data_IF_788004660006
#
_entry.id   IF_788004660006
#
_cell.length_a   1.000
_cell.length_b   1.000
_cell.length_c   1.000
_cell.angle_alpha   90.00
_cell.angle_beta   90.00
_cell.angle_gamma   90.00
#
_symmetry.space_group_name_H-M   'P 1'
#
loop_
_entity.id
_entity.type
_entity.pdbx_description
1 polymer ?
#
# COMPACT_ATOMS: atom_id res chain seq x y z
N UNK A 1 28.84 -0.49 -29.13
CA UNK A 1 28.66 -1.31 -28.94
C UNK A 1 28.23 -1.03 -27.44
N UNK A 2 26.58 -0.60 -27.09
CA UNK A 2 26.22 -1.06 -25.40
C UNK A 2 26.74 0.51 -24.53
N UNK A 3 26.27 0.70 -23.92
CA UNK A 3 26.85 1.11 -22.71
C UNK A 3 27.69 0.43 -21.96
N UNK A 4 28.66 1.31 -21.50
CA UNK A 4 29.77 0.62 -20.82
C UNK A 4 29.15 0.54 -19.30
N UNK A 5 29.53 -0.21 -18.18
CA UNK A 5 29.30 -0.72 -17.08
C UNK A 5 29.65 0.45 -16.41
N UNK A 6 30.53 1.09 -16.49
CA UNK A 6 31.08 2.10 -15.44
C UNK A 6 29.91 3.55 -15.70
N UNK A 7 29.75 3.76 -17.12
CA UNK A 7 28.93 4.64 -16.92
C UNK A 7 27.58 4.74 -16.92
N UNK A 8 26.84 3.18 -17.13
CA UNK A 8 25.79 2.65 -16.49
C UNK A 8 25.41 3.00 -14.88
N UNK A 9 26.74 2.84 -14.28
CA UNK A 9 26.71 2.70 -12.70
C UNK A 9 26.97 4.23 -12.23
N UNK A 10 27.46 5.37 -13.01
CA UNK A 10 27.40 6.56 -13.12
C UNK A 10 25.76 7.31 -13.34
N UNK A 11 25.04 7.02 -14.20
CA UNK A 11 23.54 7.03 -14.45
C UNK A 11 23.09 7.16 -13.58
N UNK A 12 22.88 5.48 -13.08
CA UNK A 12 22.42 4.84 -11.87
C UNK A 12 22.54 5.89 -10.26
N UNK A 13 23.42 6.17 -10.50
CA UNK A 13 24.14 6.98 -8.78
C UNK A 13 23.37 8.28 -9.18
N UNK A 14 22.78 9.01 -10.51
CA UNK A 14 22.50 10.30 -10.64
C UNK A 14 20.73 10.37 -10.98
N UNK A 15 20.61 8.97 -11.61
CA UNK A 15 19.19 9.51 -11.93
C UNK A 15 18.12 8.31 -10.95
N UNK A 16 18.79 7.35 -10.36
CA UNK A 16 18.51 6.37 -9.14
C UNK A 16 17.38 5.35 -10.26
N UNK A 17 17.29 3.80 -9.16
CA UNK A 17 17.14 3.11 -9.97
C UNK A 17 15.31 3.20 -10.91
N UNK A 18 15.71 2.02 -11.83
CA UNK A 18 14.33 2.32 -12.80
C UNK A 18 13.16 1.45 -12.15
N UNK A 19 13.02 1.91 -10.99
CA UNK A 19 11.75 1.56 -9.83
C UNK A 19 10.68 2.51 -9.77
N UNK A 20 9.69 1.99 -9.68
CA UNK A 20 8.27 3.27 -9.36
C UNK A 20 8.09 3.62 -7.48
N UNK A 21 8.48 5.20 -7.30
CA UNK A 21 8.56 5.07 -6.27
C UNK A 21 7.73 4.30 -5.02
N UNK A 22 7.67 3.63 -4.21
CA UNK A 22 6.49 3.18 -3.48
C UNK A 22 5.57 4.50 -2.92
N UNK A 23 3.83 4.15 -3.14
CA UNK A 23 3.57 5.43 -2.34
C UNK A 23 3.26 5.51 -0.95
N UNK A 24 3.40 6.66 -0.74
CA UNK A 24 3.70 7.22 1.12
C UNK A 24 2.43 5.91 1.71
N UNK A 25 3.25 5.70 2.91
CA UNK A 25 2.31 4.70 3.33
C UNK A 25 1.60 5.42 4.21
N UNK A 26 0.64 5.18 4.40
CA UNK A 26 -0.13 5.92 5.76
C UNK A 26 -0.26 5.20 6.79
N UNK A 27 -0.13 6.09 7.92
CA UNK A 27 0.43 5.46 9.36
C UNK A 27 -0.24 4.32 9.60
N UNK A 28 -0.49 3.24 10.33
CA UNK A 28 -1.88 1.89 10.73
C UNK A 28 -2.34 2.79 11.74
N UNK A 29 -1.90 3.57 13.10
CA UNK A 29 -2.90 4.39 13.47
C UNK A 29 -4.19 5.25 12.85
N UNK A 30 -3.56 5.31 11.75
CA UNK A 30 -4.57 6.36 10.86
C UNK A 30 -5.34 5.60 10.41
N UNK A 31 -5.17 4.55 9.64
CA UNK A 31 -5.88 3.54 8.82
C UNK A 31 -6.92 3.09 9.92
N UNK A 32 -6.26 2.18 11.13
CA UNK A 32 -7.35 2.18 12.34
C UNK A 32 -8.23 3.35 12.66
N UNK A 33 -8.00 4.33 12.83
CA UNK A 33 -8.98 5.24 13.58
C UNK A 33 -9.87 5.83 12.30
N UNK A 34 -9.41 5.79 10.79
CA UNK A 34 -10.67 5.68 9.72
C UNK A 34 -11.50 4.83 9.75
N UNK A 35 -10.74 3.09 10.03
CA UNK A 35 -12.18 2.61 10.30
C UNK A 35 -12.97 2.29 11.58
N UNK A 36 -12.53 3.08 12.52
CA UNK A 36 -13.50 3.21 13.77
C UNK A 36 -14.48 4.30 13.68
N UNK A 37 -14.15 5.29 12.77
CA UNK A 37 -14.90 6.42 12.26
C UNK A 37 -15.91 6.32 11.11
N UNK A 38 -15.76 5.32 10.24
CA UNK A 38 -16.64 4.41 9.19
C UNK A 38 -17.68 4.08 9.01
N UNK A 39 -18.76 4.49 8.41
CA UNK A 39 -20.00 4.12 8.24
C UNK A 39 -21.29 3.81 9.17
N UNK A 40 -21.37 2.55 10.03
CA UNK A 40 -22.05 2.41 10.97
C UNK A 40 -21.23 2.67 12.41
N UNK A 41 -20.43 2.55 12.68
CA UNK A 41 -19.42 3.27 13.66
C UNK A 41 -19.56 4.69 14.69
N UNK A 42 -20.02 5.44 13.36
CA UNK A 42 -20.02 6.58 13.81
C UNK A 42 -21.39 6.65 14.34
N UNK A 43 -22.53 6.42 13.98
CA UNK A 43 -23.57 6.08 14.94
C UNK A 43 -23.61 5.56 16.23
N UNK A 44 -22.69 4.59 16.47
CA UNK A 44 -22.48 3.88 17.72
C UNK A 44 -21.61 4.62 18.29
N UNK A 45 -21.08 5.47 17.52
CA UNK A 45 -19.92 6.58 19.09
C UNK A 45 -21.52 7.43 18.85
N UNK A 46 -22.02 8.06 18.67
CA UNK A 46 -23.31 8.63 18.75
C UNK A 46 -23.73 8.71 19.74
N UNK A 47 -24.34 7.86 19.79
CA UNK A 47 -25.34 6.82 20.47
C UNK A 47 -24.62 6.55 21.58
N UNK A 48 -23.51 6.29 22.05
CA UNK A 48 -22.43 5.98 23.48
C UNK A 48 -22.56 7.30 23.89
N UNK A 49 -22.34 8.52 23.04
CA UNK A 49 -22.12 9.69 23.42
C UNK A 49 -23.28 10.62 24.61
N UNK A 50 -24.37 10.12 23.69
CA UNK A 50 -25.59 10.53 24.00
C UNK A 50 -26.20 9.56 25.33
N UNK A 51 -25.61 8.49 25.17
CA UNK A 51 -25.96 7.51 26.43
C UNK A 51 -25.39 8.14 27.54
N UNK A 52 -23.78 8.38 27.70
CA UNK A 52 -22.89 9.16 28.41
C UNK A 52 -23.60 10.56 29.05
N UNK A 53 -23.98 11.90 28.11
CA UNK A 53 -24.93 12.55 28.39
C UNK A 53 -26.09 12.66 29.40
N UNK A 54 -26.72 11.61 29.19
CA UNK A 54 -28.02 10.99 29.54
C UNK A 54 -27.86 10.61 30.90
N UNK A 55 -26.63 9.54 31.06
CA UNK A 55 -26.41 9.35 32.48
C UNK A 55 -25.95 10.70 33.23
N UNK A 56 -25.22 11.58 32.97
CA UNK A 56 -24.86 12.37 33.72
C UNK A 56 -25.95 13.45 34.28
N UNK A 57 -26.96 13.31 33.20
CA UNK A 57 -28.08 13.95 33.54
C UNK A 57 -28.62 13.95 34.63
N UNK A 58 -28.73 12.14 34.13
CA UNK A 58 -29.58 11.32 35.59
C UNK A 58 -29.02 11.52 36.84
N UNK A 59 -27.69 11.28 37.14
CA UNK A 59 -26.84 11.79 38.29
C UNK A 59 -27.01 12.98 38.59
N UNK A 60 -27.07 13.70 38.07
CA UNK A 60 -27.69 15.27 38.68
C UNK A 60 -28.95 15.38 39.21
N UNK A 61 -29.58 14.81 38.41
CA UNK A 61 -31.62 14.62 38.98
C UNK A 61 -31.42 13.18 39.94
N UNK A 62 -30.35 12.37 40.89
CA UNK A 62 -30.33 11.40 42.00
C UNK A 62 -31.75 10.44 41.83
N UNK A 63 -31.58 9.72 40.39
CA UNK A 63 -32.24 9.11 39.66
C UNK A 63 -31.42 7.81 39.39
N UNK A 64 -32.06 6.50 40.53
CA UNK A 64 -30.84 5.52 40.42
C UNK A 64 -30.60 4.43 39.19
N UNK A 65 -31.64 4.80 38.09
CA UNK A 65 -31.54 4.41 36.94
C UNK A 65 -30.49 5.13 35.98
N UNK A 66 -29.36 5.41 36.47
CA UNK A 66 -28.30 6.60 35.76
C UNK A 66 -27.44 5.31 35.63
N UNK A 67 -26.87 4.30 36.31
CA UNK A 67 -26.04 2.93 35.89
C UNK A 67 -26.73 2.36 34.15
N UNK A 68 -27.91 2.21 34.10
CA UNK A 68 -28.11 1.42 32.74
C UNK A 68 -27.49 2.49 31.88
N UNK A 69 -27.33 3.54 31.50
CA UNK A 69 -27.11 4.28 30.71
C UNK A 69 -25.33 4.56 30.70
N UNK A 70 -25.01 4.19 31.45
CA UNK A 70 -23.55 4.02 31.86
C UNK A 70 -22.83 2.56 31.28
N UNK A 71 -23.67 1.61 31.19
CA UNK A 71 -23.85 0.17 31.24
C UNK A 71 -23.98 0.59 29.63
N UNK A 72 -24.81 0.86 28.70
CA UNK A 72 -25.24 0.72 28.11
C UNK A 72 -23.79 1.57 26.58
N UNK A 73 -23.46 2.46 27.08
CA UNK A 73 -22.51 3.57 26.62
C UNK A 73 -21.13 3.08 26.67
N UNK A 74 -20.96 1.75 27.63
CA UNK A 74 -19.66 1.19 27.68
C UNK A 74 -19.36 -0.10 26.51
N UNK A 75 -20.81 -0.74 27.03
CA UNK A 75 -21.24 -1.82 25.20
C UNK A 75 -21.55 -1.26 24.48
N UNK A 76 -21.81 0.00 24.28
CA UNK A 76 -21.62 0.21 22.56
C UNK A 76 -20.00 0.32 22.24
N UNK A 77 -19.19 1.04 22.93
CA UNK A 77 -18.06 1.50 22.76
C UNK A 77 -16.68 0.33 23.00
N UNK A 78 -17.46 -0.73 23.48
CA UNK A 78 -16.92 -1.89 23.10
C UNK A 78 -17.13 -2.76 21.78
N UNK A 79 -18.27 -2.73 21.42
CA UNK A 79 -19.15 -3.11 20.52
C UNK A 79 -18.36 -2.51 19.24
N UNK A 80 -18.37 -1.13 19.23
CA UNK A 80 -17.09 -0.37 18.62
C UNK A 80 -16.08 -0.50 17.89
N UNK A 81 -15.14 -0.73 19.19
CA UNK A 81 -13.73 -1.20 18.94
C UNK A 81 -13.76 -2.29 18.40
N UNK A 82 -14.13 -3.40 18.73
CA UNK A 82 -13.94 -5.39 18.43
C UNK A 82 -14.35 -5.08 17.23
N UNK A 83 -15.21 -4.14 16.52
CA UNK A 83 -15.79 -4.45 14.90
C UNK A 83 -14.75 -3.69 14.10
N UNK A 84 -14.00 -2.34 14.67
CA UNK A 84 -12.59 -1.81 14.66
C UNK A 84 -11.69 -2.45 14.19
N UNK A 85 -11.54 -3.70 14.97
CA UNK A 85 -10.20 -4.21 15.21
C UNK A 85 -10.36 -5.49 14.15
N UNK A 86 -11.92 -6.05 13.73
CA UNK A 86 -12.13 -6.66 12.78
C UNK A 86 -11.84 -6.55 11.26
N UNK A 87 -12.20 -5.51 11.28
CA UNK A 87 -12.15 -4.48 9.94
C UNK A 87 -11.24 -4.42 9.31
N UNK A 88 -10.15 -3.42 10.46
CA UNK A 88 -8.94 -3.47 10.48
C UNK A 88 -8.40 -4.19 9.71
N UNK A 89 -8.06 -6.12 10.68
CA UNK A 89 -7.70 -6.64 10.31
C UNK A 89 -7.84 -7.54 8.74
N UNK A 90 -8.98 -7.55 8.69
CA UNK A 90 -9.65 -7.52 7.28
C UNK A 90 -9.22 -6.42 6.05
N UNK A 91 -8.99 -5.88 6.62
CA UNK A 91 -8.20 -4.73 5.42
C UNK A 91 -6.78 -4.93 5.03
N UNK A 92 -6.25 -4.95 6.42
CA UNK A 92 -4.33 -5.46 6.51
C UNK A 92 -4.16 -6.71 5.61
N UNK A 93 -4.96 -7.79 6.02
CA UNK A 93 -5.00 -8.66 5.07
C UNK A 93 -5.03 -8.83 3.72
N UNK A 94 -5.95 -7.47 3.15
CA UNK A 94 -5.79 -7.64 1.89
C UNK A 94 -4.78 -6.72 1.33
N UNK A 95 -4.10 -5.98 2.38
CA UNK A 95 -3.35 -4.96 1.54
C UNK A 95 -1.90 -5.79 1.74
N UNK A 96 -1.43 -6.71 2.51
CA UNK A 96 -0.42 -7.72 2.61
C UNK A 96 -0.45 -8.99 1.24
N UNK A 97 -1.32 -8.67 0.99
CA UNK A 97 -1.63 -9.73 -0.36
C UNK A 97 -0.75 -9.15 -1.62
N UNK A 98 -1.47 -8.18 -1.49
CA UNK A 98 -1.47 -7.02 -2.81
C UNK A 98 0.50 -6.68 -2.71
N UNK A 99 0.51 -6.56 -1.37
CA UNK A 99 2.12 -6.45 -1.35
C UNK A 99 3.14 -7.45 -1.19
N UNK A 100 2.47 -8.71 -1.38
CA UNK A 100 3.02 -9.80 -1.71
C UNK A 100 2.81 -10.33 -2.98
N UNK A 101 2.67 -10.04 -4.12
CA UNK A 101 2.30 -10.18 -5.46
C UNK A 101 3.16 -8.97 -6.28
N UNK A 102 3.09 -7.65 -5.86
CA UNK A 102 4.42 -6.54 -6.36
C UNK A 102 5.94 -6.78 -6.03
N UNK A 103 6.13 -7.94 -5.03
CA UNK A 103 7.74 -8.32 -5.14
C UNK A 103 7.32 -9.67 -5.29
N UNK A 104 6.89 -10.74 -6.29
CA UNK A 104 7.09 -11.81 -6.29
C UNK A 104 7.53 -11.95 -7.69
N UNK A 105 7.65 -10.49 -8.53
CA UNK A 105 7.99 -10.40 -10.17
C UNK A 105 9.05 -9.86 -10.02
N UNK A 106 10.11 -10.43 -9.79
CA UNK A 106 11.63 -9.70 -10.15
C UNK A 106 11.30 -9.70 -11.58
N UNK A 107 11.29 -8.35 -12.34
CA UNK A 107 11.33 -8.31 -14.06
C UNK A 107 13.01 -8.54 -13.94
N UNK A 108 13.41 -9.73 -14.78
CA UNK A 108 14.77 -9.25 -15.27
C UNK A 108 14.38 -8.40 -16.69
N UNK A 109 15.51 -8.15 -17.14
CA UNK A 109 16.10 -7.74 -18.50
C UNK A 109 16.91 -7.99 -18.93
N UNK A 110 17.43 -8.29 -20.30
CA UNK A 110 18.22 -8.69 -21.32
C UNK A 110 18.73 -7.69 -21.97
N UNK A 111 20.34 -6.60 -21.08
CA UNK A 111 21.09 -5.70 -21.28
C UNK A 111 21.97 -6.07 -21.99
N UNK A 112 22.39 -5.35 -23.27
CA UNK A 112 23.97 -5.12 -24.01
C UNK A 112 24.93 -4.30 -23.20
N UNK A 113 25.72 -4.50 -22.34
CA UNK A 113 26.50 -3.80 -21.74
C UNK A 113 28.18 -4.08 -22.04
N UNK A 114 29.05 -3.10 -22.36
CA UNK A 114 30.57 -3.91 -22.82
C UNK A 114 30.53 -4.61 -23.74
N UNK A 115 29.42 -4.61 -25.10
CA UNK A 115 29.37 -5.79 -25.80
C UNK A 115 29.20 -7.06 -25.67
N UNK A 116 28.62 -7.26 -24.11
CA UNK A 116 28.18 -8.41 -23.65
C UNK A 116 26.64 -8.63 -23.44
N UNK A 117 25.98 -9.76 -23.81
CA UNK A 117 24.68 -9.61 -23.39
C UNK A 117 24.77 -9.83 -21.75
N UNK A 118 23.94 -9.31 -20.99
CA UNK A 118 23.90 -9.59 -19.34
C UNK A 118 22.52 -9.27 -18.86
N UNK A 119 22.40 -10.20 -18.04
CA UNK A 119 20.72 -10.37 -17.54
C UNK A 119 20.99 -9.49 -16.25
N UNK A 120 20.38 -8.60 -16.06
CA UNK A 120 19.85 -7.33 -15.03
C UNK A 120 18.91 -7.53 -14.23
N UNK A 121 18.65 -7.24 -13.03
CA UNK A 121 17.51 -6.88 -12.55
C UNK A 121 17.07 -5.45 -13.13
N UNK A 122 15.74 -5.55 -13.61
CA UNK A 122 15.16 -4.17 -14.02
C UNK A 122 14.99 -2.94 -13.57
N UNK A 123 15.60 -3.25 -12.61
CA UNK A 123 15.72 -1.75 -11.39
C UNK A 123 17.00 -1.33 -11.88
N UNK A 124 18.02 -1.77 -12.24
CA UNK A 124 19.63 -1.47 -12.54
C UNK A 124 19.45 -0.64 -14.00
N UNK A 125 18.14 -1.03 -14.38
CA UNK A 125 18.08 -0.22 -16.57
C UNK A 125 18.17 1.12 -16.32
N UNK A 126 18.95 1.65 -17.17
CA UNK A 126 19.36 3.61 -16.89
C UNK A 126 19.30 3.80 -18.56
N UNK A 127 18.34 5.26 -18.81
CA UNK A 127 18.37 5.71 -20.16
C UNK A 127 19.36 5.48 -21.10
N UNK A 128 19.55 4.89 -21.85
CA UNK A 128 20.34 4.79 -22.86
C UNK A 128 20.66 3.20 -23.39
N UNK A 129 20.69 2.03 -22.56
CA UNK A 129 20.52 0.81 -22.67
C UNK A 129 19.83 0.50 -23.54
N UNK A 130 20.49 -0.43 -24.33
CA UNK A 130 20.11 -1.31 -25.31
C UNK A 130 19.57 -2.83 -24.35
N UNK A 131 18.26 -2.62 -24.57
CA UNK A 131 18.05 -4.28 -23.97
C UNK A 131 16.94 -4.70 -25.06
N UNK A 132 17.18 -6.41 -25.18
CA UNK A 132 16.84 -7.46 -26.09
C UNK A 132 15.59 -8.06 -25.18
N UNK A 133 14.43 -8.36 -25.73
CA UNK A 133 13.10 -8.53 -25.49
C UNK A 133 13.05 -9.69 -26.14
N UNK A 134 12.58 -10.71 -25.36
CA UNK A 134 11.63 -12.15 -26.49
C UNK A 134 10.66 -12.15 -26.11
N UNK A 135 9.75 -13.16 -26.66
CA UNK A 135 8.36 -13.44 -26.95
C UNK A 135 8.53 -14.24 -25.92
N UNK A 136 7.21 -13.51 -24.81
CA UNK A 136 7.20 -13.82 -23.56
C UNK A 136 7.61 -13.10 -22.59
N UNK A 137 8.36 -11.74 -22.42
CA UNK A 137 8.45 -11.05 -21.45
C UNK A 137 8.11 -10.17 -21.11
N UNK A 138 8.20 -9.62 -20.37
CA UNK A 138 7.26 -8.48 -20.30
C UNK A 138 8.43 -6.83 -20.25
N UNK A 139 7.84 -6.11 -20.94
CA UNK A 139 8.84 -4.80 -21.14
C UNK A 139 9.02 -4.36 -19.67
N UNK A 140 10.55 -3.95 -19.22
CA UNK A 140 10.91 -3.36 -18.82
C UNK A 140 10.85 -1.88 -18.03
N UNK A 141 10.91 -0.84 -18.93
CA UNK A 141 10.78 0.10 -18.96
C UNK A 141 10.38 0.61 -20.84
N UNK A 142 10.23 2.03 -20.68
CA UNK A 142 9.91 2.61 -21.86
C UNK A 142 10.96 2.97 -22.78
N UNK A 143 10.74 2.23 -23.80
CA UNK A 143 11.71 1.82 -24.94
C UNK A 143 11.59 2.19 -26.22
N UNK A 144 12.93 2.91 -26.83
CA UNK A 144 12.60 2.96 -28.18
C UNK A 144 12.75 1.91 -28.86
N UNK A 145 12.55 1.49 -30.37
CA UNK A 145 12.47 0.25 -30.67
C UNK A 145 13.51 0.64 -31.56
N UNK A 146 14.91 -0.55 -32.15
CA UNK A 146 15.77 0.21 -32.94
C UNK A 146 16.01 -0.79 -33.87
N UNK A 147 15.13 -1.97 -33.50
CA UNK A 147 15.22 -3.40 -34.19
C UNK A 147 14.53 -4.59 -33.88
N UNK A 148 13.73 -4.93 -34.87
CA UNK A 148 12.31 -5.79 -34.69
C UNK A 148 12.27 -6.78 -35.37
N UNK A 149 12.05 -8.17 -35.08
CA UNK A 149 12.04 -9.38 -36.03
C UNK A 149 10.41 -9.96 -35.74
N UNK A 150 9.29 -10.07 -35.98
CA UNK A 150 7.97 -10.40 -36.01
C UNK A 150 7.55 -10.17 -34.52
N UNK A 151 7.67 -8.76 -34.02
CA UNK A 151 7.72 -7.93 -32.37
C UNK A 151 5.99 -8.04 -32.40
N UNK A 152 5.03 -8.51 -31.88
CA UNK A 152 3.83 -8.53 -31.83
C UNK A 152 3.94 -8.02 -29.88
N UNK A 153 3.69 -7.19 -29.36
CA UNK A 153 3.49 -6.53 -27.88
C UNK A 153 1.90 -6.47 -27.77
#
# INVERSE_FOLDING_TARGET
QGLSSARAAEILARDGPNALTPPKATPEIVKFLKQMIGGFSILLWIGAGFSWISFGIQLAQGVDSAFDNLYLGVVLAVVVILTGIFAYYQEAKSTNIMASFSKMIPQQALVLRNAEKKELPADQLVVGDIVEIKGGDRIPADIRLIFTQGCKV
#
